data_IF_500925538159
#
_entry.id   IF_500925538159
#
_cell.length_a   1.000
_cell.length_b   1.000
_cell.length_c   1.000
_cell.angle_alpha   90.00
_cell.angle_beta   90.00
_cell.angle_gamma   90.00
#
_symmetry.space_group_name_H-M   'P 1'
#
loop_
_entity.id
_entity.type
_entity.pdbx_description
1 polymer ?
#
# COMPACT_ATOMS: atom_id res chain seq x y z
N UNK A 1 22.87 23.56 -4.21
CA UNK A 1 21.57 22.72 -5.23
C UNK A 1 20.79 22.06 -3.92
N UNK A 2 19.52 22.94 -4.01
CA UNK A 2 18.32 22.38 -3.45
C UNK A 2 17.45 21.38 -4.59
N UNK A 3 17.18 19.81 -3.83
CA UNK A 3 16.71 19.73 -5.23
C UNK A 3 15.20 19.55 -4.51
N UNK A 4 14.69 20.02 -5.52
CA UNK A 4 13.39 20.25 -5.52
C UNK A 4 12.18 18.86 -5.34
N UNK A 5 12.67 18.46 -3.41
CA UNK A 5 11.44 17.37 -3.52
C UNK A 5 9.58 17.88 -4.00
N UNK A 6 9.52 17.46 -4.65
CA UNK A 6 8.13 17.37 -4.90
C UNK A 6 7.52 17.17 -3.14
N UNK A 7 7.07 17.94 -3.48
CA UNK A 7 6.19 17.75 -1.91
C UNK A 7 5.08 16.88 -1.92
N UNK A 8 6.03 15.55 -1.54
CA UNK A 8 4.67 14.43 -0.97
C UNK A 8 3.57 15.24 -0.26
N UNK A 9 2.34 14.93 -0.75
CA UNK A 9 1.44 14.82 -0.10
C UNK A 9 1.35 14.27 1.38
N UNK A 10 1.82 15.51 2.21
CA UNK A 10 1.93 14.87 4.01
C UNK A 10 0.78 13.38 4.29
N UNK A 11 -0.11 13.63 3.80
CA UNK A 11 -0.89 12.78 4.06
C UNK A 11 -1.48 12.04 2.49
N UNK A 12 -1.75 10.77 2.57
CA UNK A 12 -2.45 10.52 1.74
C UNK A 12 -3.57 8.98 2.03
N UNK A 13 -4.84 9.82 1.44
CA UNK A 13 -5.93 8.77 1.23
C UNK A 13 -6.28 8.16 0.10
N UNK A 14 -6.27 6.59 1.40
CA UNK A 14 -6.43 5.24 0.10
C UNK A 14 -7.52 4.37 0.03
N UNK A 15 -7.49 3.58 -0.65
CA UNK A 15 -8.61 2.57 -0.44
C UNK A 15 -7.76 1.31 -0.33
N UNK A 16 -7.77 0.90 0.54
CA UNK A 16 -7.33 -0.64 0.45
C UNK A 16 -8.27 -2.18 0.39
N UNK A 17 -7.74 -2.92 -0.38
CA UNK A 17 -8.47 -4.00 -0.42
C UNK A 17 -7.49 -4.93 -0.28
N UNK A 18 -8.50 -6.19 0.81
CA UNK A 18 -8.00 -7.30 0.68
C UNK A 18 -8.41 -8.23 0.00
N UNK A 19 -7.10 -9.18 -0.74
CA UNK A 19 -7.14 -10.11 -1.66
C UNK A 19 -6.56 -11.45 -1.11
N UNK A 20 -7.10 -12.17 -0.85
CA UNK A 20 -6.11 -13.68 -0.68
C UNK A 20 -5.90 -14.59 -1.66
N UNK A 21 -4.67 -14.89 -2.01
CA UNK A 21 -4.16 -15.33 -3.32
C UNK A 21 -2.75 -15.14 -3.34
N UNK A 22 -2.00 -15.56 -4.10
CA UNK A 22 -0.64 -15.20 -5.30
C UNK A 22 -0.14 -14.07 -6.08
N UNK A 23 0.05 -13.01 -5.57
CA UNK A 23 0.35 -11.63 -6.35
C UNK A 23 0.37 -11.44 -7.83
N UNK A 24 -0.40 -10.50 -8.06
CA UNK A 24 -0.58 -10.37 -10.08
C UNK A 24 -1.41 -11.33 -10.37
N UNK A 25 -1.99 -12.40 -9.72
CA UNK A 25 -3.14 -13.59 -10.38
C UNK A 25 -4.33 -12.71 -10.52
N UNK A 26 -5.24 -12.92 -11.18
CA UNK A 26 -6.13 -12.55 -11.72
C UNK A 26 -7.27 -12.81 -10.45
N UNK A 27 -7.34 -11.72 -9.32
CA UNK A 27 -8.61 -11.96 -8.51
C UNK A 27 -9.73 -11.78 -8.58
N UNK A 28 -11.00 -12.25 -8.23
CA UNK A 28 -12.06 -11.65 -8.73
C UNK A 28 -12.46 -11.54 -7.43
N UNK A 29 -11.90 -12.17 -6.50
CA UNK A 29 -13.08 -11.93 -5.40
C UNK A 29 -11.74 -11.07 -4.15
N UNK A 30 -12.65 -10.04 -3.64
CA UNK A 30 -12.12 -9.07 -2.25
C UNK A 30 -12.63 -9.44 -1.33
N UNK A 31 -11.86 -9.97 -0.35
CA UNK A 31 -12.21 -9.79 0.63
C UNK A 31 -12.80 -8.97 1.46
N UNK A 32 -12.34 -8.25 1.85
CA UNK A 32 -12.65 -6.72 2.21
C UNK A 32 -12.39 -5.43 2.08
N UNK A 33 -12.90 -4.40 1.76
CA UNK A 33 -11.97 -3.21 1.73
C UNK A 33 -12.17 -1.63 2.84
N UNK A 34 -11.35 -1.15 2.90
CA UNK A 34 -11.19 0.02 3.81
C UNK A 34 -10.69 0.91 3.36
N UNK A 35 -11.13 2.17 3.99
CA UNK A 35 -10.50 3.48 3.69
C UNK A 35 -9.56 3.59 4.93
N UNK A 36 -8.11 4.14 4.37
CA UNK A 36 -7.32 4.18 5.32
C UNK A 36 -6.66 5.80 4.97
N UNK A 37 -6.02 6.59 6.06
CA UNK A 37 -4.86 7.76 5.85
C UNK A 37 -3.62 7.24 6.18
N UNK A 38 -2.72 7.80 5.41
CA UNK A 38 -1.20 7.87 6.16
C UNK A 38 -0.87 8.82 5.78
N UNK A 39 0.09 8.72 6.31
CA UNK A 39 1.31 10.05 6.17
C UNK A 39 2.81 9.23 5.61
N UNK A 40 3.15 9.89 4.32
CA UNK A 40 4.03 9.11 3.43
C UNK A 40 5.39 9.57 4.04
N UNK A 41 5.29 10.78 5.30
CA UNK A 41 6.50 10.88 6.20
C UNK A 41 7.07 9.96 7.20
N UNK A 42 5.79 8.95 7.42
CA UNK A 42 5.94 8.17 8.44
C UNK A 42 6.80 6.84 7.93
N UNK A 43 6.80 6.43 6.79
CA UNK A 43 7.59 5.61 5.69
C UNK A 43 6.63 4.12 5.61
N UNK A 44 7.59 3.14 5.28
CA UNK A 44 6.73 1.93 5.14
C UNK A 44 6.69 0.78 6.21
N UNK A 45 7.62 1.00 7.50
CA UNK A 45 7.08 0.18 8.79
C UNK A 45 5.75 0.69 9.31
N UNK A 46 5.78 2.01 9.58
CA UNK A 46 3.98 2.70 9.89
C UNK A 46 3.21 1.93 9.08
N UNK A 47 3.37 2.21 7.64
CA UNK A 47 2.18 2.03 6.77
C UNK A 47 1.67 0.00 7.07
N UNK A 48 2.68 0.03 7.33
CA UNK A 48 2.64 -1.93 7.44
C UNK A 48 2.07 -2.16 8.65
N UNK A 49 2.41 -1.57 9.73
CA UNK A 49 1.76 -1.92 11.35
C UNK A 49 0.77 -1.14 11.15
N UNK A 50 -0.03 0.01 10.47
CA UNK A 50 -1.07 -0.01 10.80
C UNK A 50 -1.95 -0.89 9.88
N UNK A 51 -1.55 -1.13 8.59
CA UNK A 51 -2.72 -2.17 7.95
C UNK A 51 -2.86 -3.45 8.69
N UNK A 52 -1.64 -3.96 9.65
CA UNK A 52 -1.59 -5.36 10.55
C UNK A 52 -2.60 -4.88 11.21
N UNK A 53 -2.84 -4.15 11.93
CA UNK A 53 -3.88 -3.62 12.94
C UNK A 53 -5.48 -3.70 12.37
N UNK A 54 -5.62 -3.45 11.27
CA UNK A 54 -6.63 -3.60 10.26
C UNK A 54 -7.13 -4.65 10.15
N UNK A 55 -6.18 -5.41 9.69
CA UNK A 55 -6.38 -7.26 9.31
C UNK A 55 -6.28 -7.96 10.82
N UNK A 56 -5.52 -7.59 11.34
CA UNK A 56 -6.21 -8.68 12.64
C UNK A 56 -7.17 -8.61 13.62
N UNK A 57 -7.75 -7.26 13.66
CA UNK A 57 -9.46 -6.66 13.49
C UNK A 57 -10.59 -8.15 12.64
N UNK A 58 -9.94 -8.24 11.39
CA UNK A 58 -10.40 -9.40 10.17
C UNK A 58 -10.07 -10.88 10.76
N UNK A 59 -10.76 -11.67 11.93
CA UNK A 59 -10.03 -12.71 12.29
C UNK A 59 -9.83 -14.19 11.35
N UNK A 60 -10.26 -13.50 9.83
CA UNK A 60 -10.22 -14.34 9.07
C UNK A 60 -8.48 -14.60 8.38
N UNK A 61 -8.21 -13.67 8.00
CA UNK A 61 -6.86 -13.47 7.25
C UNK A 61 -5.28 -13.30 8.05
N UNK A 62 -4.32 -14.24 8.07
CA UNK A 62 -3.13 -14.17 8.56
C UNK A 62 -2.19 -13.24 7.94
N UNK A 63 -1.15 -12.08 7.72
CA UNK A 63 -0.67 -11.52 7.61
C UNK A 63 1.33 -11.97 7.96
N UNK A 64 1.17 -12.59 6.60
CA UNK A 64 2.93 -12.93 6.74
C UNK A 64 3.95 -12.07 6.73
N UNK A 65 4.99 -11.83 7.58
CA UNK A 65 6.24 -10.85 7.73
C UNK A 65 6.57 -10.78 6.39
N UNK A 66 6.49 -11.91 4.93
CA UNK A 66 7.28 -11.53 3.58
C UNK A 66 6.17 -11.37 3.05
N UNK A 67 4.77 -11.09 3.18
CA UNK A 67 3.96 -10.60 2.12
C UNK A 67 3.83 -9.25 1.88
N UNK A 68 4.43 -8.34 0.76
CA UNK A 68 4.26 -7.56 0.26
C UNK A 68 2.97 -6.12 0.10
N UNK A 69 3.38 -5.43 0.22
CA UNK A 69 1.69 -3.99 -0.16
C UNK A 69 2.14 -3.87 -1.64
N UNK A 70 1.23 -4.16 -2.27
CA UNK A 70 1.02 -3.39 -3.39
C UNK A 70 -0.22 -2.36 -3.57
N UNK A 71 0.35 -1.66 -4.55
CA UNK A 71 -0.10 -0.21 -4.44
C UNK A 71 -0.93 0.05 -6.07
N UNK A 72 -1.36 1.21 -6.29
CA UNK A 72 -1.90 1.41 -8.09
C UNK A 72 -2.36 3.01 -7.71
N UNK A 73 -2.36 3.71 -8.91
CA UNK A 73 -2.45 5.03 -8.55
C UNK A 73 -4.38 4.84 -9.05
N UNK A 74 -4.75 3.97 -9.67
CA UNK A 74 -6.33 4.14 -9.75
C UNK A 74 -7.12 3.27 -9.27
N UNK A 75 -8.03 3.46 -9.14
CA UNK A 75 -8.92 2.23 -8.16
C UNK A 75 -9.40 1.64 -9.94
N UNK A 76 -9.75 1.83 -10.92
CA UNK A 76 -9.37 1.01 -12.65
C UNK A 76 -8.24 0.41 -12.96
N UNK A 77 -6.97 0.87 -12.60
CA UNK A 77 -6.17 -0.02 -12.71
C UNK A 77 -5.95 -1.56 -13.01
N UNK A 78 -5.10 -2.02 -13.91
CA UNK A 78 -5.60 -3.33 -13.98
C UNK A 78 -4.73 -4.22 -12.74
N UNK A 79 -4.95 -5.84 -12.95
CA UNK A 79 -4.06 -6.24 -11.53
C UNK A 79 -2.43 -6.01 -11.86
N UNK A 80 -2.35 -6.61 -12.88
CA UNK A 80 -0.81 -5.98 -13.65
C UNK A 80 -0.10 -4.85 -13.15
N UNK A 81 -1.03 -3.90 -13.21
CA UNK A 81 -0.24 -2.44 -12.94
C UNK A 81 -0.11 -2.50 -11.42
N UNK A 82 -0.51 -3.37 -10.79
CA UNK A 82 -0.30 -3.02 -9.12
C UNK A 82 1.22 -3.06 -8.99
N UNK A 83 2.04 -2.26 -8.54
CA UNK A 83 3.19 -2.08 -8.11
C UNK A 83 3.79 -2.35 -6.66
N UNK A 84 4.68 -3.11 -6.27
CA UNK A 84 5.65 -3.65 -4.96
C UNK A 84 5.55 -2.22 -4.28
N UNK A 85 4.88 -2.22 -2.98
CA UNK A 85 5.62 -0.85 -2.48
C UNK A 85 7.24 -1.35 -2.01
N UNK A 86 7.94 -0.42 -2.31
CA UNK A 86 9.35 -0.44 -2.10
C UNK A 86 9.47 -0.08 -0.28
N UNK A 87 9.96 -1.00 0.91
CA UNK A 87 10.54 -1.48 2.23
C UNK A 87 11.43 -0.59 2.68
N UNK A 88 12.49 0.13 1.78
CA UNK A 88 13.44 1.68 1.75
C UNK A 88 12.37 2.58 2.01
N UNK A 89 13.00 3.28 2.94
CA UNK A 89 12.68 4.48 3.10
C UNK A 89 12.84 5.85 2.06
N UNK A 90 13.54 5.71 0.96
CA UNK A 90 14.21 6.64 -0.08
C UNK A 90 13.37 6.11 -1.26
N UNK A 91 13.44 4.64 -1.19
CA UNK A 91 12.59 3.80 -2.68
C UNK A 91 10.77 4.62 -2.40
N UNK A 92 10.52 3.90 -1.27
CA UNK A 92 9.08 4.79 -0.75
C UNK A 92 8.52 5.91 -0.96
N UNK A 93 9.08 7.33 -0.40
CA UNK A 93 8.66 8.56 -1.09
C UNK A 93 8.88 8.46 -2.45
N UNK A 94 9.94 7.96 -2.83
CA UNK A 94 9.98 7.89 -4.65
C UNK A 94 8.73 7.17 -4.95
N UNK A 95 8.11 6.29 -4.58
CA UNK A 95 7.15 5.60 -4.38
C UNK A 95 5.88 6.19 -4.88
N UNK A 96 5.65 6.88 -3.78
CA UNK A 96 4.45 7.73 -3.52
C UNK A 96 4.63 9.20 -4.08
N UNK A 97 5.79 9.73 -4.38
CA UNK A 97 5.95 10.92 -5.39
C UNK A 97 5.57 10.51 -7.07
N UNK A 98 5.65 9.12 -7.35
CA UNK A 98 4.97 9.20 -9.05
C UNK A 98 3.93 8.26 -9.07
N UNK A 99 3.06 7.99 -8.39
CA UNK A 99 1.92 7.30 -8.30
C UNK A 99 0.38 8.17 -8.20
#
# INVERSE_FOLDING_TARGET
MQARLSLLPEECAARVAIKIGEPQMDYRTTHSSHEVVFKVAEGYAVLRERLKRLLTSDSAVTWDCDTGIYAKATVNARQREYKRVPDDDQAFNQFFSAI
#
